data_IF_416119470519
#
_entry.id   IF_416119470519
#
_cell.length_a   1.000
_cell.length_b   1.000
_cell.length_c   1.000
_cell.angle_alpha   90.00
_cell.angle_beta   90.00
_cell.angle_gamma   90.00
#
_symmetry.space_group_name_H-M   'P 1'
#
loop_
_entity.id
_entity.type
_entity.pdbx_description
1 polymer ?
#
# COMPACT_ATOMS: atom_id res chain seq x y z
N UNK A 1 -3.76 10.67 -9.54
CA UNK A 1 -3.57 10.59 -7.94
C UNK A 1 -2.99 10.83 -6.84
N UNK A 2 -2.05 11.33 -6.46
CA UNK A 2 -1.40 12.38 -5.76
C UNK A 2 -1.84 13.59 -5.81
N UNK A 3 -1.88 14.65 -6.86
CA UNK A 3 -2.60 15.77 -6.72
C UNK A 3 -3.83 15.74 -6.64
N UNK A 4 -4.86 14.92 -6.86
CA UNK A 4 -6.14 14.75 -6.57
C UNK A 4 -6.84 14.56 -5.37
N UNK A 5 -5.82 13.69 -4.33
CA UNK A 5 -5.73 13.77 -3.40
C UNK A 5 -5.41 15.28 -2.01
N UNK A 6 -4.30 15.60 -2.87
CA UNK A 6 -4.05 16.87 -2.43
C UNK A 6 -4.72 17.86 -2.37
N UNK A 7 -5.05 18.14 -3.67
CA UNK A 7 -6.38 19.35 -4.06
C UNK A 7 -7.77 19.01 -2.60
N UNK A 8 -7.71 17.63 -2.45
CA UNK A 8 -9.15 17.84 -1.70
C UNK A 8 -8.70 17.71 -0.33
N UNK A 9 -7.63 16.86 0.46
CA UNK A 9 -7.28 16.79 1.84
C UNK A 9 -6.19 17.62 2.51
N UNK A 10 -5.65 18.89 1.42
CA UNK A 10 -5.05 19.51 2.72
C UNK A 10 -5.36 21.00 2.71
N UNK A 11 -6.40 21.59 1.52
CA UNK A 11 -7.48 22.42 1.90
C UNK A 11 -8.45 21.81 3.06
N UNK A 12 -8.89 20.90 3.09
CA UNK A 12 -9.76 20.17 3.86
C UNK A 12 -9.60 20.07 5.39
N UNK A 13 -8.16 19.20 5.61
CA UNK A 13 -7.45 19.37 6.98
C UNK A 13 -6.77 20.93 7.44
N UNK A 14 -6.47 21.76 6.59
CA UNK A 14 -6.41 22.98 7.32
C UNK A 14 -7.37 24.04 7.59
N UNK A 15 -8.58 23.75 7.40
CA UNK A 15 -10.01 24.23 7.54
C UNK A 15 -10.36 23.54 8.57
N UNK A 16 -10.06 22.49 9.40
CA UNK A 16 -10.67 21.65 10.31
C UNK A 16 -9.74 21.39 11.63
N UNK A 17 -8.58 21.62 11.01
CA UNK A 17 -7.35 21.65 12.37
C UNK A 17 -6.50 22.49 12.25
N UNK A 18 -6.29 23.29 11.75
CA UNK A 18 -5.54 24.77 11.19
C UNK A 18 -4.19 24.59 10.87
N UNK A 19 -3.32 25.42 10.54
CA UNK A 19 -2.43 25.50 9.94
C UNK A 19 -0.72 24.46 11.19
N UNK A 20 -0.86 25.04 12.44
CA UNK A 20 -0.29 24.52 13.78
C UNK A 20 -0.53 22.51 13.23
N UNK A 21 -1.15 22.27 12.80
CA UNK A 21 -1.22 20.74 12.82
C UNK A 21 -0.39 20.15 11.95
N UNK A 22 -0.22 21.21 10.69
CA UNK A 22 1.34 20.39 9.93
C UNK A 22 2.63 20.27 10.69
N UNK A 23 2.78 21.34 11.53
CA UNK A 23 4.01 21.23 11.96
C UNK A 23 3.94 20.67 13.62
N UNK A 24 4.45 19.99 13.77
CA UNK A 24 4.68 19.70 15.08
C UNK A 24 6.23 18.74 15.05
N UNK A 25 6.34 17.98 16.25
CA UNK A 25 7.49 16.90 16.29
C UNK A 25 7.73 15.98 14.96
N UNK A 26 6.78 15.75 15.10
CA UNK A 26 6.50 14.43 13.91
C UNK A 26 7.06 14.89 12.85
N UNK A 27 6.64 16.19 12.22
CA UNK A 27 6.73 16.50 10.67
C UNK A 27 7.96 15.45 9.56
N UNK A 28 8.95 15.37 10.25
CA UNK A 28 9.79 14.76 9.29
C UNK A 28 9.55 13.34 9.24
N UNK A 29 9.07 12.08 10.17
CA UNK A 29 9.05 11.53 9.73
C UNK A 29 7.35 10.98 9.07
N UNK A 30 6.57 12.25 8.97
CA UNK A 30 5.73 12.24 8.01
C UNK A 30 5.60 12.25 6.65
N UNK A 31 6.88 13.40 6.23
CA UNK A 31 7.41 13.38 4.62
C UNK A 31 8.56 12.65 4.39
N UNK A 32 8.89 11.82 5.61
CA UNK A 32 9.96 10.05 5.09
C UNK A 32 8.35 9.41 4.76
N UNK A 33 7.30 9.08 5.30
CA UNK A 33 6.52 8.46 4.95
C UNK A 33 5.72 8.75 3.68
N UNK A 34 5.69 9.67 3.32
CA UNK A 34 5.16 10.59 2.04
C UNK A 34 5.73 10.07 1.10
N UNK A 35 7.01 10.31 1.26
CA UNK A 35 8.14 9.75 -0.05
C UNK A 35 8.33 8.49 0.18
N UNK A 36 8.80 7.50 0.77
CA UNK A 36 8.48 6.19 0.82
C UNK A 36 6.99 5.75 -0.29
N UNK A 37 6.19 6.37 -0.05
CA UNK A 37 5.10 5.60 -0.89
C UNK A 37 5.20 6.14 -2.04
N UNK A 38 5.52 7.72 -1.84
CA UNK A 38 5.92 8.03 -3.60
C UNK A 38 6.85 7.02 -4.08
N UNK A 39 7.71 7.08 -3.80
CA UNK A 39 8.87 6.23 -4.06
C UNK A 39 7.93 4.42 -4.66
N UNK A 40 7.76 4.46 -3.85
CA UNK A 40 7.43 3.13 -3.50
C UNK A 40 5.75 2.61 -4.98
N UNK A 41 6.16 4.16 -5.13
CA UNK A 41 4.51 3.76 -6.24
C UNK A 41 5.44 4.41 -7.71
N UNK A 42 6.19 5.05 -8.06
CA UNK A 42 7.00 5.26 -8.97
C UNK A 42 8.26 4.23 -9.43
N UNK A 43 8.38 3.47 -8.24
CA UNK A 43 9.31 2.20 -9.13
C UNK A 43 8.23 1.20 -9.28
N UNK A 44 7.37 1.18 -8.89
CA UNK A 44 6.37 0.09 -8.85
C UNK A 44 5.43 0.42 -10.56
N UNK A 45 5.59 1.65 -10.88
CA UNK A 45 4.99 1.94 -12.19
C UNK A 45 5.67 1.84 -13.21
N UNK A 46 7.56 2.36 -12.76
CA UNK A 46 8.06 1.68 -13.49
C UNK A 46 8.59 0.45 -14.07
N UNK A 47 8.69 -0.20 -12.96
CA UNK A 47 8.40 -1.99 -13.22
C UNK A 47 7.55 -2.26 -13.99
N UNK A 48 6.10 -1.80 -14.16
CA UNK A 48 4.78 -2.55 -14.89
C UNK A 48 4.89 -2.17 -16.63
N UNK A 49 5.93 -0.80 -16.87
CA UNK A 49 5.79 -0.96 -17.98
C UNK A 49 6.56 -1.75 -18.53
N UNK A 50 7.29 -2.87 -18.36
CA UNK A 50 8.64 -3.84 -18.91
C UNK A 50 8.09 -4.90 -18.36
N UNK A 51 7.51 -5.31 -17.68
CA UNK A 51 6.98 -7.17 -17.01
C UNK A 51 5.80 -6.75 -16.95
N UNK A 52 5.12 -8.31 -16.89
CA UNK A 52 3.92 -8.28 -16.37
C UNK A 52 3.43 -7.81 -15.39
N UNK A 53 2.05 -6.96 -15.21
CA UNK A 53 1.46 -7.13 -14.51
C UNK A 53 1.59 -8.06 -12.67
N UNK A 54 1.16 -9.00 -13.11
CA UNK A 54 1.34 -9.89 -12.30
C UNK A 54 2.77 -10.35 -11.53
N UNK A 55 3.85 -10.16 -12.34
CA UNK A 55 5.05 -10.39 -11.84
C UNK A 55 5.92 -9.33 -10.68
N UNK A 56 5.53 -7.57 -11.37
CA UNK A 56 5.65 -6.74 -10.81
C UNK A 56 4.86 -6.92 -9.10
N UNK A 57 3.74 -6.87 -9.19
CA UNK A 57 2.73 -7.48 -7.73
C UNK A 57 3.27 -8.25 -7.14
N UNK A 58 3.51 -9.42 -7.37
CA UNK A 58 4.37 -10.57 -6.78
C UNK A 58 5.74 -10.16 -6.14
N UNK A 59 6.34 -9.50 -6.72
CA UNK A 59 7.62 -8.58 -5.89
C UNK A 59 7.32 -7.76 -5.07
N UNK A 60 6.59 -6.94 -5.37
CA UNK A 60 6.07 -6.03 -4.34
C UNK A 60 4.97 -6.61 -2.60
N UNK A 61 4.40 -7.60 -3.28
CA UNK A 61 3.63 -8.20 -2.06
C UNK A 61 4.72 -8.98 -1.27
N UNK A 62 6.37 -8.93 -1.51
CA UNK A 62 7.29 -9.27 -0.25
C UNK A 62 7.25 -8.38 0.86
N UNK A 63 6.76 -6.88 0.48
CA UNK A 63 6.56 -6.08 1.93
C UNK A 63 6.09 -6.38 2.94
N UNK A 64 4.80 -7.14 3.04
CA UNK A 64 4.26 -7.82 4.34
C UNK A 64 5.89 -8.44 5.47
N UNK A 65 6.03 -9.31 4.63
CA UNK A 65 6.96 -10.58 4.92
C UNK A 65 8.22 -9.47 5.79
N UNK A 66 8.70 -7.78 4.89
CA UNK A 66 9.71 -7.04 5.26
C UNK A 66 9.12 -6.78 6.36
N UNK A 67 7.76 -5.80 6.64
CA UNK A 67 7.41 -5.34 7.75
C UNK A 67 7.11 -6.28 8.85
N UNK A 68 6.90 -7.36 8.98
CA UNK A 68 7.20 -8.33 9.56
C UNK A 68 8.61 -7.96 10.50
N UNK A 69 9.41 -8.21 9.96
CA UNK A 69 10.87 -8.02 10.13
C UNK A 69 11.08 -6.62 10.57
N UNK A 70 10.84 -5.81 10.29
CA UNK A 70 11.67 -4.76 10.23
C UNK A 70 10.74 -4.00 11.24
N UNK A 71 9.12 -4.43 11.85
CA UNK A 71 8.59 -4.15 13.19
C UNK A 71 9.43 -4.06 14.12
N UNK A 72 10.20 -4.83 14.71
CA UNK A 72 11.24 -4.96 16.01
C UNK A 72 12.23 -4.37 15.89
N UNK A 73 13.03 -3.97 14.63
CA UNK A 73 14.02 -2.73 14.43
C UNK A 73 13.79 -1.32 14.94
N UNK A 74 12.02 -0.92 14.34
CA UNK A 74 11.73 0.28 13.73
C UNK A 74 10.89 0.31 15.06
N UNK A 75 10.18 -0.08 15.57
CA UNK A 75 8.51 -0.14 16.12
C UNK A 75 8.84 -0.76 17.56
N UNK A 76 10.01 -1.29 17.78
CA UNK A 76 10.22 -2.32 19.39
C UNK A 76 9.20 -3.58 19.03
N UNK A 77 8.17 -3.45 18.30
CA UNK A 77 7.17 -5.03 18.51
C UNK A 77 7.86 -6.33 18.79
N UNK A 78 6.95 -7.27 19.29
CA UNK A 78 7.73 -8.52 19.43
C UNK A 78 7.39 -9.48 18.44
N UNK A 79 8.28 -9.90 17.39
CA UNK A 79 7.83 -10.72 16.65
C UNK A 79 7.58 -12.90 17.56
N UNK A 80 6.60 -13.52 17.28
CA UNK A 80 6.18 -14.29 17.36
C UNK A 80 6.15 -15.34 16.48
N UNK A 81 6.73 -16.48 16.60
CA UNK A 81 6.56 -17.73 15.44
C UNK A 81 5.29 -17.28 14.48
N UNK A 82 3.87 -17.62 15.52
CA UNK A 82 2.48 -17.07 14.44
C UNK A 82 2.82 -15.68 13.60
N UNK A 83 3.28 -15.12 14.09
CA UNK A 83 3.27 -13.52 12.82
C UNK A 83 4.50 -14.23 11.75
N UNK A 84 5.54 -14.58 11.80
CA UNK A 84 5.99 -15.59 10.61
C UNK A 84 5.39 -16.34 10.26
N UNK A 85 4.77 -17.15 10.51
CA UNK A 85 4.26 -18.02 9.92
C UNK A 85 2.55 -17.48 8.77
N UNK A 86 2.26 -17.08 9.84
CA UNK A 86 0.99 -16.45 9.08
C UNK A 86 1.42 -15.37 7.73
N UNK A 87 2.66 -14.61 8.02
CA UNK A 87 3.31 -13.54 6.87
C UNK A 87 3.44 -14.39 5.77
N UNK A 88 4.32 -15.66 6.33
CA UNK A 88 4.76 -16.82 4.87
C UNK A 88 3.78 -17.57 3.99
N UNK A 89 2.50 -18.05 5.07
CA UNK A 89 1.55 -18.91 4.67
C UNK A 89 0.79 -17.57 3.45
N UNK A 90 0.65 -16.51 4.16
CA UNK A 90 -0.61 -15.29 3.49
C UNK A 90 0.50 -14.84 1.85
N UNK A 91 1.33 -15.27 2.15
CA UNK A 91 2.68 -14.79 0.61
C UNK A 91 2.51 -16.20 0.21
N UNK A 92 2.53 -17.32 0.55
CA UNK A 92 2.73 -18.57 -0.75
C UNK A 92 1.22 -18.53 -1.21
N UNK A 93 -0.04 -18.40 -0.44
CA UNK A 93 -1.24 -17.94 -1.08
C UNK A 93 -1.35 -16.72 -2.25
N UNK A 94 -0.90 -15.81 -2.13
CA UNK A 94 -0.51 -14.78 -3.01
C UNK A 94 -0.04 -15.19 -4.01
N UNK A 95 1.04 -15.93 -4.17
CA UNK A 95 1.89 -16.63 -5.13
C UNK A 95 0.95 -17.65 -6.38
N UNK A 96 0.39 -18.38 -5.34
CA UNK A 96 -0.83 -19.18 -5.94
C UNK A 96 -1.78 -18.48 -6.79
N UNK A 97 -2.31 -17.49 -6.10
CA UNK A 97 -3.30 -16.62 -7.04
C UNK A 97 -3.05 -15.93 -8.48
N UNK A 98 -1.43 -14.89 -7.84
CA UNK A 98 -1.22 -14.02 -9.11
C UNK A 98 -0.60 -15.32 -9.53
N UNK A 99 0.18 -16.45 -9.32
CA UNK A 99 0.59 -17.11 -10.54
C UNK A 99 1.89 -16.88 -11.49
N UNK A 100 3.21 -15.57 -11.02
CA UNK A 100 3.84 -15.08 -11.59
C UNK A 100 4.85 -15.91 -12.24
N UNK A 101 4.98 -15.53 -13.83
CA UNK A 101 6.09 -16.28 -14.71
C UNK A 101 6.95 -15.75 -14.92
N UNK A 102 8.05 -16.11 -14.05
CA UNK A 102 8.86 -15.35 -14.04
C UNK A 102 9.97 -16.70 -15.15
N UNK A 103 10.09 -15.38 -16.32
CA UNK A 103 10.93 -16.00 -17.05
C UNK A 103 12.91 -16.15 -16.92
N UNK A 104 12.94 -14.94 -16.28
CA UNK A 104 14.00 -14.14 -16.34
C UNK A 104 13.67 -13.13 -14.83
N UNK A 105 15.11 -12.76 -14.20
CA UNK A 105 14.82 -11.70 -13.55
C UNK A 105 15.78 -10.69 -13.48
N UNK A 106 15.31 -9.42 -14.21
CA UNK A 106 15.65 -8.41 -14.95
C UNK A 106 16.07 -6.74 -13.89
N UNK A 107 16.07 -5.89 -14.35
CA UNK A 107 16.69 -4.81 -13.89
C UNK A 107 14.64 -4.23 -13.56
N UNK A 108 13.44 -4.45 -14.21
CA UNK A 108 12.37 -4.06 -13.71
C UNK A 108 11.41 -4.89 -12.65
N UNK A 109 12.76 -5.95 -13.20
CA UNK A 109 11.67 -7.24 -11.70
C UNK A 109 12.70 -6.40 -9.99
N UNK A 110 14.06 -5.80 -10.12
CA UNK A 110 14.14 -5.62 -9.34
C UNK A 110 13.95 -3.91 -8.74
N UNK A 111 13.15 -2.98 -9.69
CA UNK A 111 12.17 -1.93 -9.60
C UNK A 111 11.42 -1.81 -7.99
N UNK A 112 10.24 -3.43 -9.10
CA UNK A 112 9.70 -4.26 -7.94
C UNK A 112 9.60 -4.75 -7.09
N UNK A 113 10.63 -4.96 -6.68
CA UNK A 113 11.21 -5.96 -5.57
C UNK A 113 11.45 -4.38 -4.37
N UNK A 114 12.25 -3.22 -5.35
CA UNK A 114 12.78 -1.81 -4.24
C UNK A 114 11.25 -1.19 -4.56
N UNK A 115 10.39 -1.49 -5.35
CA UNK A 115 8.95 -0.50 -4.65
C UNK A 115 8.57 -1.44 -3.41
N UNK A 116 8.05 -2.65 -3.35
CA UNK A 116 8.19 -3.48 -2.17
C UNK A 116 8.88 -3.14 -0.66
N UNK A 117 9.98 -2.87 -0.51
CA UNK A 117 10.94 -2.07 -0.32
C UNK A 117 10.59 -0.83 0.66
N UNK A 118 10.23 0.04 -0.27
CA UNK A 118 9.88 1.46 -0.34
C UNK A 118 8.73 1.31 0.40
N UNK A 119 7.26 0.73 0.18
CA UNK A 119 6.30 -0.14 1.05
C UNK A 119 6.08 -0.42 2.10
N UNK A 120 7.21 -0.93 2.26
CA UNK A 120 7.20 -1.96 3.88
C UNK A 120 7.75 -0.63 4.79
N UNK A 121 8.92 0.21 3.90
CA UNK A 121 9.56 1.09 4.67
C UNK A 121 8.02 2.59 5.06
N UNK A 122 6.59 2.44 4.05
CA UNK A 122 5.40 3.28 4.20
C UNK A 122 4.57 2.96 5.79
N UNK A 123 4.76 1.68 5.46
CA UNK A 123 4.00 0.54 6.63
C UNK A 123 4.34 1.04 8.01
N UNK A 124 5.79 0.78 8.15
CA UNK A 124 6.51 0.81 9.86
C UNK A 124 6.10 2.58 9.66
N UNK A 125 6.66 3.36 8.70
CA UNK A 125 6.33 4.55 9.64
C UNK A 125 5.06 5.10 9.65
N UNK A 126 3.59 4.37 9.43
CA UNK A 126 2.53 4.76 9.08
C UNK A 126 2.42 4.37 10.58
N UNK A 127 2.60 3.18 10.95
CA UNK A 127 2.36 2.59 12.43
C UNK A 127 3.26 3.89 13.88
N UNK A 128 4.68 4.21 13.07
CA UNK A 128 5.10 5.33 13.87
C UNK A 128 5.12 6.59 14.59
N UNK A 129 4.48 7.27 13.38
CA UNK A 129 3.19 8.15 13.34
C UNK A 129 2.15 8.70 14.23
N UNK A 130 1.33 7.18 13.59
CA UNK A 130 -0.15 7.31 14.00
C UNK A 130 0.02 7.00 16.09
N UNK A 131 1.14 6.79 16.57
CA UNK A 131 0.79 7.22 18.17
C UNK A 131 0.26 8.25 18.64
N UNK A 132 1.21 9.46 18.09
CA UNK A 132 1.16 11.01 18.06
C UNK A 132 0.54 12.13 17.14
N UNK A 133 -0.16 11.46 15.92
CA UNK A 133 -0.28 12.40 15.26
C UNK A 133 -1.97 12.43 14.84
N UNK A 134 -2.51 13.27 14.31
CA UNK A 134 -4.04 12.95 13.66
C UNK A 134 -3.71 12.17 12.49
N UNK A 135 -5.00 11.49 12.18
CA UNK A 135 -5.13 10.52 11.24
C UNK A 135 -5.27 11.21 9.58
N UNK A 136 -5.83 12.66 9.81
CA UNK A 136 -6.28 13.14 8.35
C UNK A 136 -5.14 13.86 8.24
N UNK A 137 -4.39 14.62 9.02
CA UNK A 137 -2.98 15.03 9.11
C UNK A 137 -2.24 13.89 8.68
N UNK A 138 -1.76 12.80 8.68
CA UNK A 138 -0.89 11.81 8.34
C UNK A 138 -1.74 11.58 6.99
N UNK A 139 -2.57 11.88 6.79
CA UNK A 139 -3.08 11.05 4.69
C UNK A 139 -2.85 11.94 4.32
N UNK A 140 -2.55 13.70 4.65
CA UNK A 140 -2.78 14.66 4.18
C UNK A 140 -1.03 14.52 3.55
N UNK A 141 -0.15 14.13 4.68
CA UNK A 141 1.48 13.98 4.27
C UNK A 141 1.58 12.67 3.39
N UNK A 142 0.62 11.84 3.07
CA UNK A 142 1.03 10.82 1.95
C UNK A 142 0.97 11.76 0.90
N UNK A 143 0.21 12.61 0.31
CA UNK A 143 0.22 13.16 -0.79
C UNK A 143 1.12 14.15 -1.01
N UNK A 144 1.46 14.98 -0.24
CA UNK A 144 2.57 16.44 -0.24
C UNK A 144 3.45 16.06 -1.15
N UNK A 145 4.36 15.54 -0.69
CA UNK A 145 5.66 14.77 -1.48
C UNK A 145 5.51 14.06 -3.16
N UNK A 146 4.34 13.41 -3.21
CA UNK A 146 3.93 12.88 -4.40
C UNK A 146 3.75 14.24 -5.44
N UNK A 147 2.93 15.45 -5.09
CA UNK A 147 2.15 16.05 -5.65
C UNK A 147 3.08 16.90 -6.16
N UNK A 148 3.95 17.39 -5.09
CA UNK A 148 5.45 18.64 -5.12
C UNK A 148 5.94 17.60 -6.08
N UNK A 149 6.39 16.63 -5.80
CA UNK A 149 7.50 15.82 -7.14
C UNK A 149 6.75 15.81 -8.46
N UNK A 150 5.86 15.31 -8.69
CA UNK A 150 4.87 15.16 -9.98
C UNK A 150 4.32 16.55 -10.58
N UNK A 151 4.35 17.67 -9.79
CA UNK A 151 3.87 18.74 -10.64
C UNK A 151 5.12 19.48 -11.01
N UNK A 152 6.15 19.17 -10.50
CA UNK A 152 7.59 19.80 -11.35
C UNK A 152 7.94 19.01 -12.22
N UNK A 153 7.59 17.65 -11.96
CA UNK A 153 8.13 17.29 -13.32
C UNK A 153 6.75 16.88 -14.36
N UNK A 154 5.77 17.36 -14.30
CA UNK A 154 4.70 17.44 -15.18
C UNK A 154 4.88 18.09 -16.64
N UNK A 155 5.71 19.16 -16.62
CA UNK A 155 6.22 19.70 -17.86
C UNK A 155 6.95 18.86 -18.75
N UNK A 156 7.58 17.90 -18.06
CA UNK A 156 8.66 16.81 -18.80
C UNK A 156 7.86 16.00 -19.53
N UNK A 157 6.89 15.10 -18.83
CA UNK A 157 5.71 14.45 -19.18
C UNK A 157 4.51 14.77 -19.35
N UNK A 158 4.44 15.81 -19.92
CA UNK A 158 2.84 16.35 -20.46
C UNK A 158 2.11 15.59 -21.91
N UNK A 159 1.44 14.72 -21.91
CA UNK A 159 0.60 14.36 -22.97
C UNK A 159 -0.53 14.84 -23.14
N UNK A 160 -1.14 14.83 -23.87
CA UNK A 160 -2.33 15.09 -24.77
C UNK A 160 -3.88 15.41 -23.34
N UNK A 161 -4.68 16.68 -23.00
CA UNK A 161 -5.31 16.94 -22.10
C UNK A 161 -6.33 15.27 -22.32
N UNK A 162 -6.66 14.67 -21.30
CA UNK A 162 -7.67 13.45 -21.40
C UNK A 162 -9.13 13.99 -21.78
N UNK A 163 -10.01 12.90 -22.24
CA UNK A 163 -11.02 12.72 -22.50
C UNK A 163 -11.92 13.69 -21.43
N UNK A 164 -13.23 13.92 -21.53
CA UNK A 164 -14.25 14.01 -20.04
C UNK A 164 -14.75 12.97 -19.66
N UNK A 165 -14.98 11.93 -20.32
CA UNK A 165 -15.00 10.82 -19.42
C UNK A 165 -13.98 9.93 -18.87
N UNK A 166 -12.48 10.27 -19.24
CA UNK A 166 -11.34 9.80 -18.45
C UNK A 166 -11.23 11.13 -16.84
N UNK A 167 -11.68 12.20 -17.85
CA UNK A 167 -11.17 13.01 -16.38
C UNK A 167 -12.46 12.47 -15.48
N UNK A 168 -13.65 12.37 -15.50
CA UNK A 168 -14.35 11.97 -14.75
C UNK A 168 -13.65 10.53 -13.85
N UNK A 169 -13.43 9.49 -15.12
CA UNK A 169 -12.75 8.84 -14.10
C UNK A 169 -11.69 8.73 -13.48
N UNK A 170 -10.78 9.70 -13.76
CA UNK A 170 -9.42 9.92 -12.89
C UNK A 170 -10.10 11.15 -11.59
N UNK A 171 -11.09 11.68 -11.63
CA UNK A 171 -11.48 12.49 -10.64
C UNK A 171 -12.27 11.37 -9.07
N UNK A 172 -12.82 10.38 -9.98
CA UNK A 172 -13.77 9.14 -9.35
C UNK A 172 -12.78 8.19 -8.26
N UNK A 173 -11.21 8.45 -8.76
CA UNK A 173 -10.15 7.85 -7.98
C UNK A 173 -10.07 8.55 -6.56
N UNK A 174 -9.84 9.89 -6.98
CA UNK A 174 -9.05 10.34 -5.31
C UNK A 174 -10.40 10.46 -4.45
N UNK A 175 -11.39 10.25 -4.60
CA UNK A 175 -12.18 10.45 -3.03
C UNK A 175 -12.30 8.77 -2.69
N UNK A 176 -12.02 7.59 -3.80
CA UNK A 176 -11.99 6.48 -3.10
C UNK A 176 -10.99 5.93 -2.48
N UNK A 177 -9.78 6.88 -2.75
CA UNK A 177 -8.64 6.07 -2.28
C UNK A 177 -8.43 7.05 -1.28
N UNK A 178 -8.60 8.23 -0.31
CA UNK A 178 -8.99 8.94 0.50
C UNK A 178 -9.32 8.16 1.20
N UNK A 179 -10.84 7.85 1.44
CA UNK A 179 -11.33 6.75 2.37
C UNK A 179 -10.96 5.41 2.86
N UNK A 180 -9.88 4.73 1.73
CA UNK A 180 -9.54 3.41 1.98
C UNK A 180 -8.08 3.46 2.50
N UNK A 181 -7.32 4.59 2.40
CA UNK A 181 -6.09 5.25 2.96
C UNK A 181 -6.76 5.76 4.46
N UNK A 182 -7.36 6.33 4.46
CA UNK A 182 -7.75 7.14 5.97
C UNK A 182 -8.37 5.78 6.81
N UNK A 183 -9.35 4.55 6.19
CA UNK A 183 -9.51 3.44 7.32
C UNK A 183 -8.19 2.47 7.47
N UNK A 184 -7.41 2.55 6.32
CA UNK A 184 -5.83 1.94 6.21
C UNK A 184 -5.28 2.89 7.56
N UNK A 185 -4.51 3.98 7.44
CA UNK A 185 -3.78 4.45 8.81
C UNK A 185 -4.75 4.59 10.10
N UNK A 186 -6.38 4.37 9.95
CA UNK A 186 -7.03 4.32 11.59
C UNK A 186 -6.54 2.57 11.89
N UNK A 187 -6.19 1.94 10.90
CA UNK A 187 -5.96 0.52 11.11
C UNK A 187 -4.80 -0.02 12.23
N UNK A 188 -3.54 0.83 11.44
CA UNK A 188 -2.35 1.31 12.44
C UNK A 188 -2.14 1.80 13.61
N UNK A 189 -3.45 2.50 14.28
CA UNK A 189 -3.73 2.44 15.45
C UNK A 189 -4.07 2.11 16.61
N UNK A 190 -4.63 1.26 16.10
CA UNK A 190 -5.31 -0.25 16.77
C UNK A 190 -4.30 -1.34 16.81
N UNK A 191 -3.40 -1.73 15.83
CA UNK A 191 -2.99 -3.20 15.90
C UNK A 191 -1.44 -2.69 15.45
N UNK A 192 -0.77 -3.64 15.92
CA UNK A 192 0.89 -3.49 15.66
C UNK A 192 1.02 -3.83 14.17
N UNK A 193 2.14 -2.84 13.33
CA UNK A 193 2.63 -3.54 12.35
C UNK A 193 2.58 -4.53 11.63
N UNK A 194 3.02 -5.74 12.23
CA UNK A 194 3.42 -7.13 12.51
C UNK A 194 2.61 -7.79 12.48
N UNK A 195 1.15 -7.55 12.90
CA UNK A 195 0.02 -8.35 12.92
C UNK A 195 -1.16 -7.77 11.47
N UNK A 196 -0.89 -6.34 11.04
CA UNK A 196 -1.30 -6.03 10.00
C UNK A 196 -0.94 -6.52 9.04
N UNK A 197 -0.02 -7.13 8.71
CA UNK A 197 1.00 -7.42 7.52
C UNK A 197 0.82 -8.41 7.10
N UNK A 198 0.03 -9.67 7.53
CA UNK A 198 -0.14 -10.69 6.33
C UNK A 198 -2.09 -10.48 6.18
N UNK A 199 -2.51 -9.55 6.84
CA UNK A 199 -3.70 -9.29 6.64
C UNK A 199 -4.08 -8.23 5.30
N UNK A 200 -2.87 -7.74 5.03
CA UNK A 200 -2.62 -6.76 3.33
C UNK A 200 -3.08 -8.26 2.07
N UNK A 201 -2.55 -9.44 2.75
CA UNK A 201 -2.94 -9.77 1.36
C UNK A 201 -4.34 -10.29 1.26
N UNK A 202 -5.56 -10.24 2.26
CA UNK A 202 -6.78 -9.69 2.00
C UNK A 202 -7.14 -8.86 0.44
N UNK A 203 -6.20 -7.73 -0.04
CA UNK A 203 -6.11 -7.24 -1.29
C UNK A 203 -6.34 -8.36 -2.03
N UNK A 204 -5.86 -9.32 -2.27
CA UNK A 204 -5.81 -10.57 -3.23
C UNK A 204 -7.32 -11.04 -3.51
N UNK A 205 -7.79 -11.89 -2.02
CA UNK A 205 -8.93 -12.21 -1.98
C UNK A 205 -10.14 -11.14 -2.72
N UNK A 206 -10.02 -9.83 -2.43
CA UNK A 206 -10.86 -8.85 -2.63
C UNK A 206 -10.60 -8.86 -4.21
N UNK A 207 -9.60 -8.48 -5.02
CA UNK A 207 -9.70 -8.54 -6.01
C UNK A 207 -10.05 -10.52 -7.07
N UNK A 208 -10.14 -11.51 -6.26
CA UNK A 208 -10.69 -12.43 -7.01
C UNK A 208 -11.90 -12.68 -7.07
N UNK A 209 -12.39 -11.61 -5.52
CA UNK A 209 -14.15 -11.93 -5.46
C UNK A 209 -14.44 -11.08 -6.46
N UNK A 210 -13.97 -9.72 -6.96
CA UNK A 210 -14.27 -8.79 -7.96
C UNK A 210 -14.63 -9.54 -8.70
N UNK A 211 -13.55 -10.14 -9.56
CA UNK A 211 -13.52 -11.09 -10.75
C UNK A 211 -14.14 -12.10 -10.94
N UNK A 212 -14.69 -13.08 -9.84
CA UNK A 212 -15.74 -13.49 -10.28
C UNK A 212 -17.02 -13.10 -10.03
N UNK A 213 -17.36 -12.37 -9.39
CA UNK A 213 -18.80 -10.88 -9.39
C UNK A 213 -19.08 -10.46 -10.74
N UNK A 214 -17.74 -9.40 -10.97
CA UNK A 214 -17.92 -8.48 -12.16
C UNK A 214 -17.32 -9.43 -13.64
N UNK A 215 -16.54 -10.15 -13.76
CA UNK A 215 -16.07 -10.67 -15.09
C UNK A 215 -16.30 -12.34 -15.46
N UNK A 216 -17.22 -12.90 -14.13
CA UNK A 216 -17.75 -14.37 -14.27
C UNK A 216 -16.25 -15.52 -13.82
N UNK A 217 -15.33 -15.02 -14.08
CA UNK A 217 -13.61 -15.82 -14.33
C UNK A 217 -13.97 -17.06 -13.02
N UNK A 218 -13.85 -17.80 -13.20
CA UNK A 218 -14.13 -19.37 -12.09
C UNK A 218 -12.46 -19.49 -11.44
N UNK A 219 -12.12 -19.18 -10.50
CA UNK A 219 -11.40 -19.44 -9.61
C UNK A 219 -10.67 -20.97 -10.23
N UNK A 220 -9.29 -21.39 -11.13
CA UNK A 220 -8.94 -22.45 -10.43
C UNK A 220 -9.05 -23.35 -9.25
N UNK A 221 -8.91 -24.41 -8.86
CA UNK A 221 -8.60 -25.35 -7.79
C UNK A 221 -7.35 -24.42 -7.21
N UNK A 222 -5.74 -24.28 -7.97
CA UNK A 222 -5.07 -23.56 -7.33
C UNK A 222 -5.16 -22.18 -6.77
N UNK A 223 -6.24 -21.10 -7.62
CA UNK A 223 -6.51 -20.34 -6.99
C UNK A 223 -6.92 -20.11 -5.44
N UNK A 224 -8.09 -21.12 -5.91
CA UNK A 224 -8.86 -21.36 -4.94
C UNK A 224 -8.44 -21.23 -3.34
N UNK A 225 -7.35 -22.72 -3.57
CA UNK A 225 -6.40 -23.01 -2.42
C UNK A 225 -5.99 -21.87 -1.80
N UNK A 226 -5.05 -20.98 -2.93
CA UNK A 226 -4.15 -19.50 -2.39
C UNK A 226 -5.37 -18.66 -1.52
N UNK A 227 -6.53 -18.77 -2.07
CA UNK A 227 -7.35 -17.95 -1.23
C UNK A 227 -7.73 -18.31 -0.31
N UNK A 228 -7.81 -19.70 0.29
CA UNK A 228 -8.26 -20.33 1.61
C UNK A 228 -6.99 -19.71 2.53
N UNK A 229 -5.69 -20.22 1.89
CA UNK A 229 -4.43 -19.86 2.73
C UNK A 229 -4.24 -18.26 3.32
N UNK A 230 -4.81 -17.32 2.32
CA UNK A 230 -4.54 -16.11 2.80
C UNK A 230 -5.92 -15.95 4.09
N UNK A 231 -6.84 -16.16 3.24
CA UNK A 231 -8.01 -16.11 4.88
C UNK A 231 -7.73 -16.82 5.98
N UNK A 232 -6.68 -18.16 5.74
CA UNK A 232 -6.68 -18.80 7.06
C UNK A 232 -5.43 -18.07 7.85
N UNK A 233 -4.88 -17.46 7.14
CA UNK A 233 -3.86 -16.67 7.55
C UNK A 233 -4.24 -15.29 8.53
N UNK A 234 -5.16 -14.79 8.00
CA UNK A 234 -5.27 -13.67 8.48
C UNK A 234 -5.96 -13.61 9.65
N UNK A 235 -7.15 -14.96 9.36
CA UNK A 235 -8.01 -15.39 10.12
C UNK A 235 -7.45 -15.59 11.65
N UNK A 236 -5.96 -16.45 11.34
CA UNK A 236 -5.06 -16.94 12.48
C UNK A 236 -4.75 -15.70 13.59
N UNK A 237 -4.19 -14.85 12.43
CA UNK A 237 -3.70 -14.10 13.29
C UNK A 237 -4.27 -12.72 14.55
N UNK A 238 -5.58 -12.23 13.52
CA UNK A 238 -6.57 -11.90 14.10
C UNK A 238 -6.88 -12.44 15.60
N UNK A 239 -7.37 -13.79 15.52
CA UNK A 239 -8.10 -14.50 16.92
C UNK A 239 -6.16 -14.41 17.81
N UNK A 240 -5.26 -14.22 17.29
CA UNK A 240 -3.83 -14.64 18.69
C UNK A 240 -3.48 -12.85 18.91
N UNK A 241 -4.64 -11.62 18.61
CA UNK A 241 -3.85 -10.51 19.39
C UNK A 241 -4.15 -10.35 20.81
N UNK A 242 -4.02 -11.31 21.87
CA UNK A 242 -4.05 -11.18 22.50
C UNK A 242 -2.62 -11.32 23.70
#
# INVERSE_FOLDING_TARGET
RFFGHFIILVPLVYFLRGNASFFNSNTKHQVARGLFIFLGTAFFYIAITNIPLANALSLLLVAPIIVVILSVYFLGEKITYLKILCALVGFIGTMLVIQPGFSSFNLYSAYAFISGLFYAMYLIYTRKVNFTSDSLVTLSYSTIPGAVIMTILLPLYWSSIPDFSQIILLACIGPVVIVSHFLFIKAYQFAEASVLAPIHYFEIVSNALISILFFKDIPSILVTFGILCIISSGVLISLNQK
#
